data_IF_186446397831
#
_entry.id   IF_186446397831
#
_cell.length_a   1.000
_cell.length_b   1.000
_cell.length_c   1.000
_cell.angle_alpha   90.00
_cell.angle_beta   90.00
_cell.angle_gamma   90.00
#
_symmetry.space_group_name_H-M   'P 1'
#
loop_
_entity.id
_entity.type
_entity.pdbx_description
1 polymer ?
#
# COMPACT_ATOMS: atom_id res chain seq x y z
N UNK A 1 -34.80 7.46 21.87
CA UNK A 1 -33.81 6.48 21.83
C UNK A 1 -33.72 5.67 20.84
N UNK A 2 -34.20 5.23 20.11
CA UNK A 2 -33.80 4.30 18.51
C UNK A 2 -33.24 5.22 17.63
N UNK A 3 -33.82 6.33 17.02
CA UNK A 3 -33.14 7.46 16.71
C UNK A 3 -31.84 8.25 16.98
N UNK A 4 -31.76 8.04 18.42
CA UNK A 4 -30.04 8.82 18.70
C UNK A 4 -29.18 7.63 18.46
N UNK A 5 -29.75 6.40 18.39
CA UNK A 5 -28.88 5.37 18.31
C UNK A 5 -28.17 5.08 17.39
N UNK A 6 -29.16 5.14 15.80
CA UNK A 6 -29.20 5.09 14.54
C UNK A 6 -28.37 6.23 14.06
N UNK A 7 -28.42 7.35 14.47
CA UNK A 7 -27.39 8.29 14.32
C UNK A 7 -26.12 8.75 14.62
N UNK A 8 -25.91 8.01 16.00
CA UNK A 8 -24.17 7.67 16.38
C UNK A 8 -24.09 6.79 15.95
N UNK A 9 -24.22 5.60 15.48
CA UNK A 9 -24.13 4.36 14.75
C UNK A 9 -23.49 4.95 13.17
N UNK A 10 -24.24 6.09 12.49
CA UNK A 10 -23.82 6.05 11.37
C UNK A 10 -23.04 6.71 10.81
N UNK A 11 -22.88 7.58 12.32
CA UNK A 11 -21.42 8.79 12.61
C UNK A 11 -20.29 8.21 12.80
N UNK A 12 -20.11 7.34 13.61
CA UNK A 12 -19.58 6.29 13.53
C UNK A 12 -18.81 5.28 12.69
N UNK A 13 -19.94 4.97 11.49
CA UNK A 13 -19.26 3.90 10.34
C UNK A 13 -19.04 4.96 9.43
N UNK A 14 -19.68 6.12 9.55
CA UNK A 14 -18.84 7.29 8.48
C UNK A 14 -17.30 7.75 8.65
N UNK A 15 -16.84 7.81 10.21
CA UNK A 15 -15.52 8.07 10.70
C UNK A 15 -14.91 7.04 10.36
N UNK A 16 -15.44 5.73 10.66
CA UNK A 16 -14.32 4.33 9.83
C UNK A 16 -14.32 4.88 8.55
N UNK A 17 -15.30 4.85 7.80
CA UNK A 17 -14.82 4.70 6.15
C UNK A 17 -14.26 5.70 5.95
N UNK A 18 -14.09 6.92 6.41
CA UNK A 18 -13.24 8.21 6.19
C UNK A 18 -11.73 7.80 6.42
N UNK A 19 -11.03 7.43 7.64
CA UNK A 19 -10.21 6.84 7.89
C UNK A 19 -9.14 5.68 7.42
N UNK A 20 -10.35 4.52 7.48
CA UNK A 20 -9.61 3.22 6.11
C UNK A 20 -9.18 4.10 5.17
N UNK A 21 -10.22 4.85 4.11
CA UNK A 21 -9.75 5.43 3.25
C UNK A 21 -8.28 6.18 2.62
N UNK A 22 -8.21 7.17 4.16
CA UNK A 22 -6.97 7.73 4.42
C UNK A 22 -5.87 6.56 4.04
N UNK A 23 -6.25 5.53 4.47
CA UNK A 23 -4.24 4.93 4.32
C UNK A 23 -4.04 4.19 3.55
N UNK A 24 -5.24 4.27 2.71
CA UNK A 24 -4.75 3.10 1.16
C UNK A 24 -3.97 4.26 -0.22
N UNK A 25 -3.95 5.64 0.82
CA UNK A 25 -2.96 6.66 -0.34
C UNK A 25 -1.63 6.39 -1.19
N UNK A 26 -1.01 5.64 -0.14
CA UNK A 26 0.64 5.21 -0.75
C UNK A 26 0.52 4.79 -2.07
N UNK A 27 -0.11 5.35 -2.86
CA UNK A 27 0.10 4.61 -4.35
C UNK A 27 1.80 4.16 -4.82
N UNK A 28 2.47 2.99 -4.49
CA UNK A 28 3.57 2.67 -5.21
C UNK A 28 3.50 1.99 -6.37
N UNK A 29 4.54 1.96 -7.32
CA UNK A 29 4.61 1.25 -8.08
C UNK A 29 5.82 0.16 -8.04
N UNK A 30 5.35 -1.10 -8.67
CA UNK A 30 6.31 -2.47 -8.43
C UNK A 30 7.05 -2.45 -9.64
N UNK A 31 8.35 -2.72 -8.55
CA UNK A 31 9.16 -2.71 -10.16
C UNK A 31 10.21 -3.86 -9.79
N UNK A 32 10.22 -4.92 -11.09
CA UNK A 32 10.89 -6.37 -10.73
C UNK A 32 12.20 -6.44 -11.21
N UNK A 33 13.42 -6.59 -10.97
CA UNK A 33 14.77 -6.89 -11.99
C UNK A 33 15.51 -7.16 -11.18
N UNK A 34 17.26 -6.99 -11.52
CA UNK A 34 17.99 -7.21 -11.03
C UNK A 34 19.25 -6.21 -11.01
N UNK A 35 18.21 -4.78 -11.71
CA UNK A 35 19.11 -3.42 -10.91
C UNK A 35 18.44 -3.10 -9.96
N UNK A 36 19.20 -2.19 -8.86
CA UNK A 36 18.94 -1.28 -7.94
C UNK A 36 18.18 -0.20 -8.45
N UNK A 37 17.49 0.54 -8.45
CA UNK A 37 16.89 1.74 -8.62
C UNK A 37 17.67 2.81 -8.25
N UNK A 38 17.98 3.93 -8.39
CA UNK A 38 19.01 5.37 -8.20
C UNK A 38 18.26 5.89 -6.69
N UNK A 39 19.15 6.03 -6.22
CA UNK A 39 18.80 6.35 -4.33
C UNK A 39 18.15 7.81 -4.51
N UNK A 40 17.83 8.59 -5.49
CA UNK A 40 17.36 9.70 -5.37
C UNK A 40 15.51 9.32 -5.28
N UNK A 41 15.38 8.40 -6.27
CA UNK A 41 14.14 7.86 -6.68
C UNK A 41 13.00 7.23 -5.05
N UNK A 42 13.43 7.36 -4.23
CA UNK A 42 13.12 7.21 -3.23
C UNK A 42 12.30 5.18 -2.45
N UNK A 43 13.04 4.33 -3.62
CA UNK A 43 12.41 3.38 -3.72
C UNK A 43 12.69 2.33 -2.72
N UNK A 44 12.38 1.20 -1.91
CA UNK A 44 12.64 0.42 -0.95
C UNK A 44 12.63 -1.33 -1.86
N UNK A 45 13.60 -1.55 -1.44
CA UNK A 45 13.27 -3.70 -1.47
C UNK A 45 12.10 -3.93 -0.62
N UNK A 46 11.18 -4.58 -1.30
CA UNK A 46 9.74 -4.92 -0.46
C UNK A 46 10.06 -6.74 -0.86
N UNK A 47 11.38 -7.10 -1.23
CA UNK A 47 11.40 -9.02 -1.63
C UNK A 47 12.34 -9.37 -2.70
N UNK A 48 12.39 -10.39 -2.77
CA UNK A 48 13.01 -11.28 -3.76
C UNK A 48 12.32 -12.32 -4.48
N UNK A 49 12.07 -12.19 -5.62
CA UNK A 49 12.00 -13.49 -6.51
C UNK A 49 12.49 -13.96 -7.18
N UNK A 50 12.32 -15.66 -7.56
CA UNK A 50 13.43 -16.45 -8.37
C UNK A 50 12.24 -16.62 -9.50
N UNK A 51 12.96 -16.89 -10.51
CA UNK A 51 12.44 -16.91 -11.75
C UNK A 51 12.57 -18.62 -12.57
N UNK A 52 11.91 -19.35 -12.77
CA UNK A 52 12.18 -21.07 -13.23
C UNK A 52 13.21 -20.67 -13.51
N UNK A 53 14.03 -20.45 -14.71
CA UNK A 53 15.82 -20.28 -15.09
C UNK A 53 16.95 -20.51 -13.68
N UNK A 54 16.06 -20.14 -12.17
CA UNK A 54 16.70 -20.19 -11.39
C UNK A 54 17.55 -18.71 -11.04
N UNK A 55 17.14 -17.24 -11.69
CA UNK A 55 17.80 -16.39 -11.61
C UNK A 55 16.80 -15.57 -10.61
N UNK A 56 17.60 -14.70 -9.46
CA UNK A 56 17.07 -13.85 -8.54
C UNK A 56 16.79 -12.45 -8.48
N UNK A 57 15.67 -12.28 -8.64
CA UNK A 57 15.31 -10.87 -9.43
C UNK A 57 14.93 -10.34 -7.45
N UNK A 58 14.98 -8.58 -7.83
CA UNK A 58 14.79 -7.96 -6.37
C UNK A 58 13.12 -7.16 -6.83
N UNK A 59 12.53 -7.35 -5.56
CA UNK A 59 11.35 -6.50 -5.93
C UNK A 59 11.30 -5.22 -5.30
N UNK A 60 11.10 -3.96 -5.95
CA UNK A 60 11.22 -2.56 -4.98
C UNK A 60 9.82 -2.25 -5.63
N UNK A 61 9.39 -0.87 -3.96
CA UNK A 61 8.38 -0.86 -3.88
C UNK A 61 8.98 0.83 -3.75
N UNK A 62 8.73 1.41 -5.49
CA UNK A 62 8.55 2.91 -5.12
C UNK A 62 7.82 4.03 -5.45
N UNK A 63 7.74 5.36 -4.72
CA UNK A 63 6.31 6.29 -4.88
C UNK A 63 6.08 6.02 -6.20
N UNK A 64 4.64 6.49 -6.75
CA UNK A 64 4.44 6.50 -8.16
C UNK A 64 4.57 8.12 -8.70
#
# INVERSE_FOLDING_TARGET
MRLLTTTLLSLVAFVVVLASGLSSAESFTTHIGSRIPPAEAGCFQSGDIRTDEGKLLKVFKCPA
#
